data_IF_070913336141
#
_entry.id   IF_070913336141
#
_cell.length_a   1.000
_cell.length_b   1.000
_cell.length_c   1.000
_cell.angle_alpha   90.00
_cell.angle_beta   90.00
_cell.angle_gamma   90.00
#
_symmetry.space_group_name_H-M   'P 1'
#
loop_
_entity.id
_entity.type
_entity.pdbx_description
1 polymer ?
#
# COMPACT_ATOMS: atom_id res chain seq x y z
N UNK A 1 -6.59 24.06 0.46
CA UNK A 1 -6.95 25.10 1.41
C UNK A 1 -6.78 25.19 3.03
N UNK A 2 -5.51 26.10 2.91
CA UNK A 2 -5.43 26.13 4.61
C UNK A 2 -5.33 27.52 5.09
N UNK A 3 -6.22 28.13 5.07
CA UNK A 3 -6.34 29.35 5.99
C UNK A 3 -7.55 28.88 7.01
N UNK A 4 -8.55 28.25 6.95
CA UNK A 4 -9.02 28.04 7.78
C UNK A 4 -8.93 26.87 8.53
N UNK A 5 -7.63 26.62 8.82
CA UNK A 5 -6.60 25.47 9.76
C UNK A 5 -6.20 26.36 10.58
N UNK A 6 -5.66 27.45 10.95
CA UNK A 6 -5.34 28.46 12.35
C UNK A 6 -6.38 28.98 12.65
N UNK A 7 -7.26 29.68 12.26
CA UNK A 7 -8.24 30.61 12.88
C UNK A 7 -9.44 29.39 14.03
N UNK A 8 -9.13 28.09 13.81
CA UNK A 8 -10.37 27.54 14.83
C UNK A 8 -9.05 27.39 16.00
N UNK A 9 -7.76 27.71 16.07
CA UNK A 9 -6.90 27.04 17.07
C UNK A 9 -6.62 28.62 17.77
N UNK A 10 -7.36 29.50 17.16
CA UNK A 10 -7.31 30.97 18.28
C UNK A 10 -8.51 31.06 19.37
N UNK A 11 -7.85 31.71 20.41
CA UNK A 11 -8.81 31.82 21.69
C UNK A 11 -8.54 30.12 22.64
N UNK A 12 -8.07 29.20 22.07
CA UNK A 12 -7.58 27.64 22.37
C UNK A 12 -7.00 27.72 23.50
N UNK A 13 -7.31 27.39 24.81
CA UNK A 13 -5.99 27.43 26.08
C UNK A 13 -4.85 26.16 25.55
N UNK A 14 -3.74 27.03 25.59
CA UNK A 14 -2.18 26.11 25.67
C UNK A 14 -2.07 25.04 25.57
N UNK A 15 -2.55 24.31 26.89
CA UNK A 15 -2.85 22.83 27.15
C UNK A 15 -3.82 22.18 25.75
N UNK A 16 -4.65 22.85 25.28
CA UNK A 16 -5.14 22.40 24.00
C UNK A 16 -4.45 22.01 23.10
N UNK A 17 -4.01 23.75 22.88
CA UNK A 17 -3.16 23.67 21.59
C UNK A 17 -1.91 22.71 21.70
N UNK A 18 -1.23 22.40 22.62
CA UNK A 18 -0.09 21.45 22.63
C UNK A 18 -0.48 20.06 22.36
N UNK A 19 -1.61 19.59 22.97
CA UNK A 19 -2.42 18.27 22.87
C UNK A 19 -2.59 18.43 21.75
N UNK A 20 -3.55 19.26 20.57
CA UNK A 20 -3.36 18.86 19.32
C UNK A 20 -2.43 18.82 18.10
N UNK A 21 -1.03 19.71 18.78
CA UNK A 21 0.05 19.71 18.22
C UNK A 21 0.50 18.07 18.43
N UNK A 22 0.66 17.49 19.27
CA UNK A 22 0.97 16.10 19.73
C UNK A 22 0.01 15.39 18.82
N UNK A 23 -1.15 15.25 18.36
CA UNK A 23 -2.49 14.09 18.02
C UNK A 23 -1.61 14.27 16.24
N UNK A 24 -1.39 15.74 15.84
CA UNK A 24 -1.02 16.14 14.83
C UNK A 24 0.31 15.25 14.25
N UNK A 25 1.13 15.42 14.92
CA UNK A 25 2.45 14.10 14.63
C UNK A 25 2.15 13.49 14.94
N UNK A 26 1.52 12.83 15.47
CA UNK A 26 1.56 10.99 15.70
C UNK A 26 0.32 10.70 14.30
N UNK A 27 -0.64 11.32 13.75
CA UNK A 27 -1.45 11.30 12.92
C UNK A 27 -0.38 11.10 11.24
N UNK A 28 0.92 12.45 11.16
CA UNK A 28 1.44 12.45 10.42
C UNK A 28 2.56 11.24 10.27
N UNK A 29 3.27 10.57 11.57
CA UNK A 29 3.63 9.35 11.65
C UNK A 29 2.53 8.33 11.18
N UNK A 30 1.58 7.96 11.98
CA UNK A 30 1.03 6.97 10.84
C UNK A 30 0.67 7.06 9.50
N UNK A 31 0.33 7.74 9.40
CA UNK A 31 0.29 8.31 7.35
C UNK A 31 1.48 7.83 7.03
N UNK A 32 2.43 8.27 7.38
CA UNK A 32 3.76 7.44 6.77
C UNK A 32 3.59 5.99 7.17
N UNK A 33 3.85 5.76 8.14
CA UNK A 33 3.35 4.15 8.56
C UNK A 33 2.65 3.53 7.61
N UNK A 34 1.75 3.74 7.54
CA UNK A 34 0.51 3.03 6.25
C UNK A 34 1.04 3.46 4.81
N UNK A 35 1.30 4.05 4.32
CA UNK A 35 2.27 4.56 3.58
C UNK A 35 3.02 3.45 3.06
N UNK A 36 4.02 3.58 4.09
CA UNK A 36 5.10 2.31 3.77
C UNK A 36 4.77 0.79 3.59
N UNK A 37 3.74 0.57 4.36
CA UNK A 37 3.06 -0.56 4.58
C UNK A 37 2.53 -0.99 3.38
N UNK A 38 1.40 0.00 2.75
CA UNK A 38 0.58 -0.13 1.44
C UNK A 38 2.16 -0.24 0.39
N UNK A 39 2.77 0.29 0.35
CA UNK A 39 3.87 0.04 -0.84
C UNK A 39 4.60 -1.62 -0.40
N UNK A 40 4.91 -2.26 0.49
CA UNK A 40 5.61 -3.34 1.18
C UNK A 40 4.21 -4.06 0.41
N UNK A 41 2.85 -4.14 0.68
CA UNK A 41 1.50 -4.77 0.01
C UNK A 41 2.15 -4.68 -1.35
N UNK A 42 1.89 -3.78 -1.86
CA UNK A 42 2.00 -3.67 -3.93
C UNK A 42 3.05 -4.76 -4.20
N UNK A 43 4.15 -4.51 -3.52
CA UNK A 43 5.45 -5.16 -3.81
C UNK A 43 5.33 -6.46 -3.94
N UNK A 44 4.50 -7.22 -2.76
CA UNK A 44 4.19 -8.20 -2.79
C UNK A 44 3.44 -8.79 -3.38
N UNK A 45 2.13 -7.91 -3.54
CA UNK A 45 1.44 -8.65 -4.67
C UNK A 45 2.01 -8.76 -5.94
N UNK A 46 2.45 -8.02 -6.48
CA UNK A 46 3.26 -7.90 -7.73
C UNK A 46 4.40 -9.44 -7.95
N UNK A 47 5.00 -9.61 -6.55
CA UNK A 47 5.83 -10.73 -6.68
C UNK A 47 4.97 -12.32 -6.66
N UNK A 48 3.67 -11.62 -6.36
CA UNK A 48 2.85 -12.89 -6.59
C UNK A 48 2.39 -13.26 -7.78
N UNK A 49 2.17 -12.37 -8.07
CA UNK A 49 1.48 -11.81 -9.55
C UNK A 49 2.12 -12.82 -10.35
N UNK A 50 3.30 -12.29 -10.50
CA UNK A 50 5.10 -12.97 -11.09
C UNK A 50 5.00 -14.13 -11.17
N UNK A 51 4.81 -14.69 -9.98
CA UNK A 51 4.50 -16.67 -9.44
C UNK A 51 3.47 -17.29 -10.39
N UNK A 52 2.50 -17.15 -10.04
CA UNK A 52 1.44 -17.24 -11.04
C UNK A 52 1.36 -16.79 -12.52
N UNK A 53 1.95 -15.91 -12.72
CA UNK A 53 2.44 -16.08 -14.32
C UNK A 53 3.26 -16.86 -14.83
N UNK A 54 4.30 -17.16 -13.80
CA UNK A 54 5.19 -18.26 -14.47
C UNK A 54 4.71 -19.68 -14.24
N UNK A 55 3.96 -20.28 -13.22
CA UNK A 55 2.60 -21.62 -13.10
C UNK A 55 2.12 -21.59 -14.06
N UNK A 56 1.11 -19.95 -14.71
CA UNK A 56 0.06 -20.33 -15.61
C UNK A 56 1.41 -20.79 -17.06
N UNK A 57 2.24 -20.36 -16.97
CA UNK A 57 3.30 -20.50 -18.55
C UNK A 57 3.64 -22.30 -18.49
N UNK A 58 4.36 -22.56 -17.29
CA UNK A 58 4.73 -24.22 -16.98
C UNK A 58 3.89 -24.49 -17.15
N UNK A 59 2.39 -24.77 -16.61
CA UNK A 59 1.21 -25.24 -17.11
C UNK A 59 0.68 -25.80 -18.73
N UNK A 60 0.50 -23.99 -19.11
CA UNK A 60 0.86 -24.14 -20.81
C UNK A 60 1.48 -24.98 -21.58
N UNK A 61 2.90 -24.80 -20.83
CA UNK A 61 3.86 -25.41 -22.01
C UNK A 61 3.71 -26.89 -22.01
N UNK A 62 3.84 -27.21 -20.82
CA UNK A 62 3.56 -28.80 -20.11
C UNK A 62 1.99 -29.15 -21.15
N UNK A 63 1.18 -28.59 -20.91
CA UNK A 63 -0.08 -28.94 -22.17
C UNK A 63 0.05 -28.70 -23.38
N UNK A 64 1.19 -27.82 -23.89
CA UNK A 64 1.10 -28.05 -25.37
C UNK A 64 2.06 -29.16 -25.62
N UNK A 65 3.21 -29.35 -24.96
CA UNK A 65 4.29 -30.49 -25.02
C UNK A 65 3.25 -31.99 -24.82
N UNK A 66 2.52 -32.57 -24.41
CA UNK A 66 1.43 -33.37 -24.39
C UNK A 66 0.44 -33.39 -25.48
N UNK A 67 -0.07 -32.39 -25.50
CA UNK A 67 -0.60 -32.62 -27.21
C UNK A 67 0.14 -33.10 -28.56
N UNK A 68 1.23 -32.04 -28.39
CA UNK A 68 2.03 -32.50 -29.20
C UNK A 68 2.31 -34.16 -29.46
N UNK A 69 2.64 -34.63 -28.57
CA UNK A 69 3.03 -35.89 -28.17
C UNK A 69 1.84 -36.44 -28.82
N UNK A 70 0.28 -36.64 -28.33
CA UNK A 70 -0.76 -37.75 -28.66
C UNK A 70 -0.97 -37.00 -30.31
N UNK A 71 -0.50 -35.86 -31.17
CA UNK A 71 -0.49 -35.82 -31.86
C UNK A 71 0.09 -36.32 -33.20
N UNK A 72 1.13 -36.68 -32.66
CA UNK A 72 2.69 -37.76 -33.19
C UNK A 72 2.12 -39.10 -33.31
#
# INVERSE_FOLDING_TARGET
MSWAVEEWKDGLPGKALQKIQEMEVQLDKMKKEKTQKQFQLDSLEAAIQKQKQKVNIYHKSCWLFLTVIILL
#
